data_IF_042316873431
#
_entry.id   IF_042316873431
#
_cell.length_a   1.000
_cell.length_b   1.000
_cell.length_c   1.000
_cell.angle_alpha   90.00
_cell.angle_beta   90.00
_cell.angle_gamma   90.00
#
_symmetry.space_group_name_H-M   'P 1'
#
loop_
_entity.id
_entity.type
_entity.pdbx_description
1 polymer ?
#
# COMPACT_ATOMS: atom_id res chain seq x y z
N UNK A 1 15.81 -5.36 -10.13
CA UNK A 1 15.99 -6.97 -9.48
C UNK A 1 16.68 -7.72 -10.84
N UNK A 2 15.69 -7.85 -11.86
CA UNK A 2 16.10 -9.15 -13.22
C UNK A 2 17.36 -8.81 -13.63
N UNK A 3 17.96 -7.39 -13.46
CA UNK A 3 19.03 -6.87 -14.30
C UNK A 3 20.23 -6.97 -13.38
N UNK A 4 19.69 -6.94 -11.45
CA UNK A 4 21.03 -6.93 -10.46
C UNK A 4 21.49 -8.26 -10.15
N UNK A 5 20.48 -9.40 -10.65
CA UNK A 5 20.55 -10.49 -9.93
C UNK A 5 21.36 -11.78 -10.99
N UNK A 6 21.95 -11.08 -12.73
CA UNK A 6 22.02 -11.72 -13.47
C UNK A 6 21.38 -13.44 -13.95
N UNK A 7 19.74 -12.98 -13.80
CA UNK A 7 19.46 -14.34 -14.03
C UNK A 7 18.55 -14.02 -15.84
N UNK A 8 17.99 -14.71 -16.08
CA UNK A 8 17.16 -14.65 -17.35
C UNK A 8 16.02 -14.20 -17.03
N UNK A 9 15.51 -13.29 -17.83
CA UNK A 9 14.15 -12.83 -17.83
C UNK A 9 12.91 -14.02 -17.07
N UNK A 10 13.22 -14.83 -18.05
CA UNK A 10 12.22 -16.49 -17.38
C UNK A 10 11.82 -16.47 -15.75
N UNK A 11 13.20 -16.10 -15.35
CA UNK A 11 13.54 -16.51 -13.67
C UNK A 11 12.79 -15.09 -13.11
N UNK A 12 12.62 -14.33 -13.58
CA UNK A 12 12.35 -12.73 -12.79
C UNK A 12 10.59 -13.34 -13.51
N UNK A 13 10.15 -13.45 -14.46
CA UNK A 13 8.58 -13.83 -14.57
C UNK A 13 7.91 -14.68 -13.36
N UNK A 14 9.00 -15.74 -13.43
CA UNK A 14 8.20 -16.89 -12.70
C UNK A 14 7.77 -16.46 -11.04
N UNK A 15 9.49 -15.60 -10.34
CA UNK A 15 9.19 -15.41 -8.70
C UNK A 15 8.01 -14.24 -8.82
N UNK A 16 7.79 -12.95 -9.90
CA UNK A 16 6.71 -12.13 -10.48
C UNK A 16 5.33 -13.03 -9.98
N UNK A 17 5.52 -14.63 -11.14
CA UNK A 17 3.93 -14.95 -10.63
C UNK A 17 3.75 -15.71 -9.54
N UNK A 18 4.42 -15.77 -8.40
CA UNK A 18 4.73 -15.85 -7.04
C UNK A 18 3.75 -15.02 -6.78
N UNK A 19 3.39 -14.12 -6.80
CA UNK A 19 2.34 -12.90 -6.79
C UNK A 19 1.28 -13.52 -6.38
N UNK A 20 0.91 -14.50 -6.98
CA UNK A 20 -0.54 -15.30 -7.34
C UNK A 20 -0.57 -16.12 -5.58
N UNK A 21 0.24 -16.51 -4.67
CA UNK A 21 0.21 -16.70 -3.12
C UNK A 21 -0.22 -15.81 -2.60
N UNK A 22 -0.17 -14.70 -2.94
CA UNK A 22 -0.68 -13.56 -1.71
C UNK A 22 -2.01 -12.96 -1.61
N UNK A 23 -2.99 -13.96 -2.63
CA UNK A 23 -4.21 -13.61 -3.57
C UNK A 23 -4.90 -14.50 -2.52
N UNK A 24 -4.78 -15.56 -2.13
CA UNK A 24 -5.73 -16.17 -1.08
C UNK A 24 -5.78 -16.08 0.84
N UNK A 25 -4.71 -15.48 0.53
CA UNK A 25 -4.17 -15.04 2.13
C UNK A 25 -4.95 -13.62 2.95
N UNK A 26 -5.83 -13.05 1.48
CA UNK A 26 -6.48 -12.01 1.76
C UNK A 26 -7.94 -11.93 2.77
N UNK A 27 -8.16 -13.16 2.83
CA UNK A 27 -9.45 -13.50 4.11
C UNK A 27 -8.43 -13.47 5.71
N UNK A 28 -6.99 -14.24 5.36
CA UNK A 28 -6.39 -14.47 6.95
C UNK A 28 -5.74 -13.06 7.13
N UNK A 29 -5.95 -11.88 6.04
CA UNK A 29 -5.09 -10.71 6.40
C UNK A 29 -6.86 -9.53 6.85
N UNK A 30 -7.72 -10.23 6.27
CA UNK A 30 -9.19 -9.42 7.02
C UNK A 30 -9.37 -10.07 8.58
N UNK A 31 -9.32 -11.29 8.69
CA UNK A 31 -9.37 -11.42 10.17
C UNK A 31 -8.36 -11.11 10.93
N UNK A 32 -6.87 -10.20 10.68
CA UNK A 32 -5.87 -10.05 11.53
C UNK A 32 -6.18 -8.53 11.40
N UNK A 33 -6.92 -8.00 10.66
CA UNK A 33 -6.91 -6.80 10.32
C UNK A 33 -8.06 -6.24 11.46
N UNK A 34 -9.41 -7.34 11.46
CA UNK A 34 -10.08 -7.03 12.52
C UNK A 34 -9.81 -7.14 13.88
N UNK A 35 -8.32 -8.23 14.23
CA UNK A 35 -8.27 -8.64 15.67
C UNK A 35 -6.76 -7.26 16.03
N UNK A 36 -6.25 -6.68 15.44
CA UNK A 36 -5.24 -5.56 15.74
C UNK A 36 -5.05 -4.52 15.09
N UNK A 37 -6.59 -4.25 14.27
CA UNK A 37 -6.91 -2.87 14.10
C UNK A 37 -5.94 -2.16 12.83
N UNK A 38 -6.60 -1.11 12.74
CA UNK A 38 -5.51 -0.67 10.95
C UNK A 38 -4.17 -0.16 11.35
N UNK A 39 -4.03 0.69 13.07
CA UNK A 39 -2.69 1.16 13.18
C UNK A 39 -1.29 0.30 13.45
N UNK A 40 -1.52 -0.63 13.94
CA UNK A 40 -0.52 -2.40 14.06
C UNK A 40 -1.07 -2.85 12.77
N UNK A 41 -1.96 -3.13 11.97
CA UNK A 41 -1.83 -3.74 10.66
C UNK A 41 -0.89 -2.68 9.76
N UNK A 42 -1.08 -1.59 9.71
CA UNK A 42 0.36 -0.86 9.04
C UNK A 42 1.74 -1.20 9.46
N UNK A 43 1.32 -0.80 11.29
CA UNK A 43 3.09 -1.52 11.40
C UNK A 43 3.87 -2.73 11.02
N UNK A 44 2.78 -3.99 10.95
CA UNK A 44 3.39 -5.04 10.74
C UNK A 44 3.28 -5.35 9.17
N UNK A 45 2.86 -4.29 8.50
CA UNK A 45 2.07 -4.59 7.20
C UNK A 45 3.84 -3.99 6.75
N UNK A 46 4.40 -2.77 7.02
CA UNK A 46 5.38 -2.01 6.88
C UNK A 46 6.86 -2.72 7.42
N UNK A 47 6.77 -3.12 8.32
CA UNK A 47 8.01 -3.93 9.33
C UNK A 47 8.54 -4.90 8.05
N UNK A 48 7.70 -6.02 8.02
CA UNK A 48 7.52 -6.80 7.10
C UNK A 48 8.02 -6.73 5.74
N UNK A 49 7.15 -5.52 5.15
CA UNK A 49 7.68 -5.43 3.53
C UNK A 49 9.31 -4.70 3.72
N UNK A 50 10.00 -3.93 4.81
CA UNK A 50 11.20 -3.47 4.74
C UNK A 50 11.98 -4.74 5.44
N UNK A 51 11.52 -5.63 6.07
CA UNK A 51 12.32 -7.16 6.11
C UNK A 51 12.40 -7.59 4.83
N UNK A 52 11.50 -8.26 4.12
CA UNK A 52 11.32 -8.56 2.76
C UNK A 52 12.38 -7.53 1.62
N UNK A 53 12.56 -6.78 1.52
CA UNK A 53 13.40 -5.53 1.06
C UNK A 53 14.47 -5.26 1.29
N UNK A 54 15.54 -5.50 2.31
CA UNK A 54 16.70 -5.80 3.21
C UNK A 54 17.24 -7.25 2.67
N UNK A 55 15.92 -8.20 2.63
CA UNK A 55 16.52 -9.61 2.67
C UNK A 55 16.49 -9.67 0.61
N UNK A 56 16.09 -9.14 0.18
CA UNK A 56 16.04 -9.22 -1.02
C UNK A 56 17.74 -8.23 -1.60
N UNK A 57 18.20 -7.27 -0.84
CA UNK A 57 19.29 -6.18 -1.33
C UNK A 57 20.53 -7.37 -0.51
N UNK A 58 20.66 -7.76 1.28
CA UNK A 58 21.20 -8.69 1.34
C UNK A 58 21.34 -10.14 0.39
N UNK A 59 20.32 -10.81 -0.47
CA UNK A 59 20.35 -11.65 -1.45
C UNK A 59 21.44 -11.12 -2.52
N UNK A 60 21.29 -10.10 -3.26
CA UNK A 60 21.88 -9.03 -4.13
C UNK A 60 23.45 -9.17 -3.55
N UNK A 61 23.58 -9.18 -2.65
CA UNK A 61 25.25 -8.86 -2.01
C UNK A 61 26.02 -9.80 -2.14
N UNK A 62 25.01 -11.43 -1.65
CA UNK A 62 25.57 -12.48 -1.06
C UNK A 62 25.71 -13.52 -2.32
N UNK A 63 25.33 -12.76 -3.91
CA UNK A 63 25.40 -13.45 -4.79
C UNK A 63 27.30 -13.73 -5.33
N UNK A 64 27.31 -15.11 -4.98
CA UNK A 64 28.52 -15.75 -5.33
C UNK A 64 29.36 -16.15 -4.14
N UNK A 65 28.73 -16.04 -2.94
CA UNK A 65 28.68 -16.75 -1.58
C UNK A 65 28.08 -17.34 -1.45
N UNK A 66 27.10 -18.22 -1.71
CA UNK A 66 26.19 -19.23 -1.13
C UNK A 66 26.50 -19.78 -2.58
N UNK A 67 25.99 -21.42 -2.01
CA UNK A 67 26.03 -22.71 -3.22
C UNK A 67 24.35 -22.11 -3.92
N UNK A 68 24.74 -22.07 -5.34
CA UNK A 68 23.50 -21.67 -6.64
C UNK A 68 22.29 -22.66 -6.22
N UNK A 69 22.42 -23.76 -5.47
CA UNK A 69 20.84 -24.12 -4.44
C UNK A 69 20.62 -23.43 -3.63
N UNK A 70 21.24 -23.04 -2.47
CA UNK A 70 20.73 -22.12 -1.47
C UNK A 70 20.17 -21.37 -1.61
N UNK A 71 21.05 -20.32 -2.67
CA UNK A 71 20.67 -19.00 -3.10
C UNK A 71 19.39 -19.09 -3.31
N UNK A 72 18.94 -19.85 -4.69
CA UNK A 72 17.99 -19.51 -5.37
C UNK A 72 16.65 -20.34 -4.23
N UNK A 73 16.80 -21.48 -3.61
CA UNK A 73 15.89 -21.60 -2.57
C UNK A 73 15.48 -20.09 -1.67
N UNK A 74 16.31 -19.20 -1.00
CA UNK A 74 16.10 -18.18 -0.03
C UNK A 74 15.82 -17.05 -1.20
N UNK A 75 16.38 -16.74 -2.54
CA UNK A 75 15.72 -16.03 -3.62
C UNK A 75 13.69 -16.14 -3.28
N UNK A 76 13.26 -17.35 -3.85
CA UNK A 76 12.05 -17.77 -3.84
C UNK A 76 11.35 -17.37 -2.56
N UNK A 77 12.17 -17.89 -1.19
CA UNK A 77 11.38 -17.15 0.31
C UNK A 77 10.92 -16.06 0.77
N UNK A 78 12.24 -15.15 0.23
CA UNK A 78 12.53 -14.15 0.51
C UNK A 78 11.38 -13.25 -0.30
N UNK A 79 11.07 -13.56 -1.52
CA UNK A 79 10.23 -12.83 -2.73
C UNK A 79 8.89 -13.34 -2.23
N UNK A 80 8.65 -14.49 -2.05
CA UNK A 80 7.36 -14.57 -1.74
C UNK A 80 6.92 -14.42 -0.62
N UNK A 81 7.83 -13.67 0.83
CA UNK A 81 7.62 -13.21 1.91
C UNK A 81 7.07 -11.56 1.47
N UNK A 82 8.46 -11.37 0.55
CA UNK A 82 8.43 -9.88 0.19
C UNK A 82 6.51 -9.41 -0.62
N UNK A 83 6.15 -10.22 -1.52
CA UNK A 83 4.71 -10.19 -2.00
C UNK A 83 3.52 -10.72 -0.88
N UNK A 84 3.54 -11.25 -0.26
CA UNK A 84 2.58 -11.45 1.27
C UNK A 84 2.56 -9.96 1.44
N UNK A 85 3.67 -9.18 1.98
CA UNK A 85 3.49 -7.96 2.27
C UNK A 85 3.21 -7.12 1.61
N UNK A 86 3.57 -6.84 0.02
CA UNK A 86 2.99 -5.96 -0.69
C UNK A 86 1.50 -6.13 -1.35
N UNK A 87 0.85 -7.47 -0.97
CA UNK A 87 -0.46 -7.48 -1.23
C UNK A 87 -1.25 -6.88 0.16
N UNK A 88 -0.71 -6.82 1.03
CA UNK A 88 -0.99 -5.95 2.68
C UNK A 88 -0.92 -4.87 2.21
N UNK A 89 -0.18 -4.37 1.10
CA UNK A 89 0.14 -2.44 1.11
C UNK A 89 -1.54 -2.26 0.51
N UNK A 90 -1.50 -3.22 -0.73
CA UNK A 90 -3.40 -2.68 -1.06
C UNK A 90 -4.28 -3.03 -0.27
N UNK A 91 -3.94 -4.34 0.32
CA UNK A 91 -5.47 -4.75 1.40
C UNK A 91 -6.04 -3.52 2.14
N UNK A 92 -5.27 -2.84 2.58
CA UNK A 92 -5.25 -2.00 4.15
C UNK A 92 -6.32 -0.58 3.48
N UNK A 93 -5.74 0.08 3.04
CA UNK A 93 -6.25 1.23 2.31
C UNK A 93 -7.58 1.17 1.72
N UNK A 94 -7.58 -0.04 1.02
CA UNK A 94 -8.82 -0.36 0.11
C UNK A 94 -9.96 -0.32 1.21
N UNK A 95 -9.59 -1.06 2.42
CA UNK A 95 -10.68 -1.18 3.62
C UNK A 95 -10.69 -0.14 4.30
N UNK A 96 -10.01 0.79 4.21
CA UNK A 96 -10.40 1.63 5.20
C UNK A 96 -11.00 3.88 4.19
N UNK A 97 -10.55 3.69 3.17
CA UNK A 97 -10.91 4.38 2.03
C UNK A 97 -12.74 4.86 2.12
N UNK A 98 -13.19 3.53 1.94
CA UNK A 98 -14.77 4.22 1.91
C UNK A 98 -14.84 5.11 3.57
N UNK A 99 -14.73 4.55 4.61
CA UNK A 99 -15.07 5.12 5.74
C UNK A 99 -15.21 6.82 5.91
N UNK A 100 -13.94 7.33 4.92
CA UNK A 100 -13.79 9.09 4.82
C UNK A 100 -15.08 9.50 4.21
N UNK A 101 -15.21 9.08 3.26
CA UNK A 101 -16.73 9.63 3.11
C UNK A 101 -17.65 9.58 3.75
N UNK A 102 -18.23 8.30 4.73
CA UNK A 102 -18.96 7.55 5.55
C UNK A 102 -19.06 9.10 6.59
N UNK A 103 -17.77 9.28 7.25
CA UNK A 103 -17.39 10.59 8.85
C UNK A 103 -17.96 11.91 7.72
N UNK A 104 -17.53 11.80 6.23
CA UNK A 104 -18.29 13.29 5.84
C UNK A 104 -19.75 13.39 5.82
N UNK A 105 -20.59 12.48 5.53
CA UNK A 105 -21.87 12.11 4.63
C UNK A 105 -22.22 12.79 6.77
N UNK A 106 -22.06 11.94 8.03
CA UNK A 106 -22.27 12.39 8.97
C UNK A 106 -22.74 13.72 9.20
N UNK A 107 -21.56 14.39 9.27
CA UNK A 107 -21.31 16.07 9.58
C UNK A 107 -21.86 16.81 8.21
N UNK A 108 -22.27 15.97 6.84
CA UNK A 108 -22.58 17.36 5.96
C UNK A 108 -24.04 16.74 5.83
N UNK A 109 -24.72 15.36 5.92
CA UNK A 109 -25.56 14.91 5.41
C UNK A 109 -25.74 14.85 4.15
N UNK A 110 -24.68 14.77 3.03
CA UNK A 110 -24.77 14.78 1.78
C UNK A 110 -23.69 13.71 1.33
N UNK A 111 -24.50 12.71 0.89
CA UNK A 111 -22.90 10.90 0.36
C UNK A 111 -22.64 11.93 -0.75
N UNK A 112 -21.20 11.83 -0.32
CA UNK A 112 -20.19 12.00 -1.13
C UNK A 112 -19.16 11.17 -2.17
N UNK A 113 -19.85 10.13 -1.70
CA UNK A 113 -18.54 8.93 -2.24
C UNK A 113 -18.01 9.02 -3.30
N UNK A 114 -19.03 9.16 -4.40
CA UNK A 114 -18.06 9.59 -5.69
C UNK A 114 -17.11 10.35 -5.96
N UNK A 115 -17.28 12.11 -5.19
CA UNK A 115 -16.37 12.86 -5.47
C UNK A 115 -14.99 12.38 -4.91
N UNK A 116 -15.09 11.71 -3.97
CA UNK A 116 -14.06 11.02 -3.10
C UNK A 116 -13.33 9.82 -3.96
N UNK A 117 -14.06 8.87 -4.45
CA UNK A 117 -13.41 7.83 -5.25
C UNK A 117 -12.70 8.42 -6.24
N UNK A 118 -13.86 9.63 -7.46
CA UNK A 118 -13.14 10.28 -8.54
C UNK A 118 -12.01 10.62 -8.19
N UNK A 119 -11.43 11.56 -6.66
CA UNK A 119 -10.19 12.08 -6.41
C UNK A 119 -9.00 11.18 -6.00
N UNK A 120 -9.72 10.02 -5.04
CA UNK A 120 -8.65 9.04 -4.82
C UNK A 120 -7.97 8.54 -6.02
N UNK A 121 -8.74 8.14 -7.11
CA UNK A 121 -8.41 7.85 -8.38
C UNK A 121 -7.22 8.58 -9.13
N UNK A 122 -7.86 9.88 -9.20
CA UNK A 122 -6.99 10.97 -9.80
C UNK A 122 -5.31 10.88 -8.71
N UNK A 123 -5.56 11.44 -7.69
CA UNK A 123 -4.53 11.60 -7.27
C UNK A 123 -3.43 10.33 -6.99
N UNK A 124 -4.10 8.95 -7.28
CA UNK A 124 -2.81 7.78 -7.95
C UNK A 124 -2.34 7.74 -8.60
N UNK A 125 -3.22 7.86 -9.84
CA UNK A 125 -2.52 8.06 -11.24
C UNK A 125 -1.94 9.16 -11.71
N UNK A 126 -1.81 10.63 -10.53
CA UNK A 126 -0.90 11.66 -10.62
C UNK A 126 0.10 11.58 -10.11
N UNK A 127 0.27 10.82 -8.69
CA UNK A 127 1.81 10.16 -8.19
C UNK A 127 2.38 9.24 -9.18
N UNK A 128 1.46 8.52 -9.28
CA UNK A 128 2.29 7.17 -10.53
C UNK A 128 2.83 7.77 -11.51
N UNK A 129 1.91 9.06 -12.32
CA UNK A 129 3.02 9.16 -13.42
C UNK A 129 4.01 10.65 -13.05
N UNK A 130 4.03 10.93 -12.03
CA UNK A 130 5.46 12.18 -10.94
C UNK A 130 6.00 10.81 -11.09
N UNK A 131 6.11 9.64 -9.98
CA UNK A 131 6.87 9.13 -10.27
C UNK A 131 7.83 8.22 -11.12
N UNK A 132 7.06 7.92 -11.92
CA UNK A 132 7.37 7.11 -13.28
C UNK A 132 8.10 8.20 -13.99
N UNK A 133 8.20 9.47 -14.18
CA UNK A 133 9.07 10.47 -14.47
C UNK A 133 10.12 10.50 -14.19
N UNK A 134 10.14 10.99 -12.60
CA UNK A 134 11.34 11.31 -12.01
C UNK A 134 12.27 10.04 -11.83
N UNK A 135 11.92 8.71 -11.93
CA UNK A 135 12.58 7.34 -11.90
C UNK A 135 13.22 7.23 -12.96
N UNK A 136 12.89 7.66 -14.41
CA UNK A 136 13.19 7.87 -15.34
C UNK A 136 14.37 8.93 -15.79
N UNK A 137 14.32 10.20 -15.36
CA UNK A 137 14.98 11.01 -15.22
C UNK A 137 16.18 10.42 -14.22
N UNK A 138 16.26 10.06 -12.91
CA UNK A 138 17.33 9.52 -12.18
C UNK A 138 17.98 8.36 -12.82
N UNK A 139 17.44 7.43 -13.71
CA UNK A 139 18.09 6.75 -14.67
C UNK A 139 18.92 6.68 -15.14
N UNK A 140 18.27 8.07 -16.22
CA UNK A 140 19.03 8.13 -17.30
C UNK A 140 20.46 9.26 -16.94
N UNK A 141 20.32 9.78 -15.06
CA UNK A 141 21.57 10.37 -15.23
C UNK A 141 22.64 9.52 -14.33
N UNK A 142 22.23 7.85 -14.57
CA UNK A 142 22.92 6.97 -13.65
C UNK A 142 23.46 5.95 -14.82
N UNK A 143 23.23 6.51 -16.17
CA UNK A 143 23.99 5.86 -17.16
C UNK A 143 23.65 4.81 -17.47
N UNK A 144 22.46 4.57 -17.39
CA UNK A 144 21.53 3.30 -17.84
C UNK A 144 21.48 3.08 -19.05
N UNK A 145 21.85 1.99 -19.52
CA UNK A 145 21.69 1.56 -21.42
C UNK A 145 20.43 1.12 -21.32
N UNK A 146 19.64 1.57 -21.84
CA UNK A 146 18.58 0.65 -22.61
C UNK A 146 18.83 -0.59 -23.54
N UNK A 147 18.04 -1.22 -23.09
CA UNK A 147 18.18 -2.69 -23.88
C UNK A 147 17.31 -2.18 -25.32
N UNK A 148 18.20 -2.52 -26.44
CA UNK A 148 17.86 -2.15 -27.58
C UNK A 148 17.41 -3.57 -28.54
N UNK A 149 16.53 -3.48 -29.13
CA UNK A 149 16.27 -4.19 -30.79
C UNK A 149 17.47 -4.63 -31.37
N UNK A 150 18.07 -5.56 -31.61
CA UNK A 150 18.81 -6.07 -32.67
C UNK A 150 18.08 -5.96 -33.89
N UNK A 151 19.01 -6.32 -35.28
CA UNK A 151 18.25 -5.92 -36.73
C UNK A 151 17.07 -7.22 -36.89
N UNK A 152 17.05 -8.26 -36.03
CA UNK A 152 16.27 -9.72 -35.93
C UNK A 152 15.51 -9.10 -35.02
N UNK A 153 15.17 -8.31 -34.42
CA UNK A 153 13.88 -8.10 -33.21
C UNK A 153 14.27 -8.22 -31.65
N UNK A 154 15.73 -9.40 -31.47
CA UNK A 154 15.55 -9.65 -30.41
C UNK A 154 16.39 -8.64 -29.48
N UNK A 155 15.95 -8.86 -28.02
CA UNK A 155 16.10 -7.55 -26.96
C UNK A 155 17.48 -8.12 -26.39
N UNK A 156 18.60 -7.22 -27.06
CA UNK A 156 19.86 -7.12 -25.98
C UNK A 156 19.84 -6.56 -24.93
N UNK A 157 20.44 -7.21 -23.80
CA UNK A 157 20.49 -6.50 -22.75
C UNK A 157 21.75 -6.50 -22.22
N UNK A 158 22.71 -5.39 -23.01
CA UNK A 158 23.80 -4.53 -22.35
C UNK A 158 24.67 -5.18 -21.19
N UNK A 159 25.66 -5.51 -20.88
CA UNK A 159 26.15 -5.17 -19.45
C UNK A 159 26.25 -3.88 -18.68
N UNK A 160 25.29 -3.76 -17.63
CA UNK A 160 24.98 -2.42 -17.42
C UNK A 160 26.50 -1.89 -16.75
N UNK A 161 26.57 -0.45 -16.62
CA UNK A 161 28.01 0.09 -15.70
C UNK A 161 27.37 -0.32 -13.81
N UNK A 162 28.49 -0.82 -12.98
CA UNK A 162 28.46 -0.39 -11.85
C UNK A 162 27.01 0.33 -11.28
N UNK A 163 27.27 1.68 -11.71
CA UNK A 163 26.92 2.53 -11.47
C UNK A 163 25.66 3.16 -11.55
N UNK A 164 24.90 2.00 -12.52
CA UNK A 164 23.51 1.96 -13.25
C UNK A 164 23.17 0.89 -12.26
N UNK A 165 23.82 -0.54 -12.21
CA UNK A 165 23.42 -1.16 -10.94
C UNK A 165 22.51 -0.87 -10.01
N UNK A 166 23.65 -0.23 -9.45
CA UNK A 166 23.10 0.66 -8.28
C UNK A 166 22.06 1.66 -8.22
N UNK A 167 22.12 2.23 -9.14
CA UNK A 167 20.98 3.35 -9.21
C UNK A 167 19.49 2.43 -9.51
N UNK A 168 19.95 1.56 -10.31
CA UNK A 168 18.44 -0.12 -10.33
C UNK A 168 17.53 -0.60 -9.43
N UNK A 169 18.99 -0.83 -8.25
CA UNK A 169 18.79 -1.19 -6.98
C UNK A 169 18.15 -0.16 -6.06
N UNK A 170 19.10 1.02 -5.89
CA UNK A 170 18.08 2.31 -5.12
C UNK A 170 17.20 2.74 -5.55
N UNK A 171 16.70 2.84 -7.09
CA UNK A 171 15.20 3.28 -6.98
C UNK A 171 14.60 1.87 -6.41
N UNK A 172 15.10 0.49 -6.84
CA UNK A 172 14.06 -0.56 -6.62
C UNK A 172 13.56 -0.87 -5.23
N UNK A 173 14.60 -0.90 -4.54
CA UNK A 173 14.55 -1.10 -2.90
C UNK A 173 14.87 -0.01 -2.27
N UNK A 174 15.93 0.82 -2.34
CA UNK A 174 16.11 1.95 -1.29
C UNK A 174 14.83 2.88 -1.48
N UNK A 175 14.68 3.33 -2.71
CA UNK A 175 13.39 4.55 -2.30
C UNK A 175 12.25 4.18 -1.96
N UNK A 176 11.79 2.29 -2.23
CA UNK A 176 10.72 1.87 -1.43
C UNK A 176 10.32 1.80 -0.25
N UNK A 177 12.09 1.55 0.10
CA UNK A 177 11.62 1.45 1.89
C UNK A 177 11.81 3.10 2.19
N UNK A 178 12.86 3.68 1.67
CA UNK A 178 12.16 5.04 1.97
C UNK A 178 10.40 5.39 2.09
N UNK A 179 10.10 5.57 1.56
CA UNK A 179 8.47 5.87 1.02
C UNK A 179 7.54 4.56 2.43
N UNK A 180 8.36 3.72 2.18
CA UNK A 180 7.83 2.38 3.51
C UNK A 180 7.95 3.06 4.73
N UNK A 181 8.65 4.24 4.99
CA UNK A 181 9.05 4.51 6.44
C UNK A 181 8.38 5.95 6.68
N UNK A 182 8.13 6.56 5.77
CA UNK A 182 7.60 7.81 5.44
C UNK A 182 6.48 7.18 5.40
N UNK A 183 5.48 6.44 5.50
CA UNK A 183 4.10 5.88 5.39
C UNK A 183 4.04 5.78 6.59
N UNK A 184 4.97 4.69 7.29
CA UNK A 184 4.75 4.37 8.47
C UNK A 184 5.01 5.15 9.95
N UNK A 185 5.58 6.27 9.61
CA UNK A 185 5.71 7.24 10.54
C UNK A 185 4.55 8.39 10.39
N UNK A 186 3.62 8.29 9.10
CA UNK A 186 2.00 8.82 9.07
C UNK A 186 1.42 7.58 9.72
N UNK A 187 1.18 6.51 9.31
CA UNK A 187 0.88 5.53 9.70
C UNK A 187 0.30 5.46 11.79
N UNK A 188 2.07 5.58 12.20
CA UNK A 188 1.46 5.84 13.72
C UNK A 188 1.15 7.23 14.36
N UNK A 189 0.37 7.91 13.06
CA UNK A 189 -0.14 9.25 13.98
C UNK A 189 -2.08 8.79 13.88
N UNK A 190 -2.50 7.64 12.88
CA UNK A 190 -3.84 7.42 12.46
C UNK A 190 -4.06 6.89 13.68
N UNK A 191 -5.08 7.56 14.46
CA UNK A 191 -5.95 7.05 15.10
C UNK A 191 -7.12 6.41 15.06
N UNK A 192 -7.49 5.53 14.69
CA UNK A 192 -8.44 4.58 13.54
C UNK A 192 -8.93 3.45 14.45
N UNK A 193 -9.54 3.28 14.71
CA UNK A 193 -10.06 1.95 15.60
C UNK A 193 -11.86 1.52 14.95
N UNK A 194 -11.32 0.17 14.65
CA UNK A 194 -12.21 -0.64 13.30
C UNK A 194 -13.72 -0.14 14.05
N UNK A 195 -13.66 -0.74 15.42
CA UNK A 195 -15.02 -0.85 16.64
C UNK A 195 -15.76 0.36 16.35
N UNK A 196 -15.15 1.75 16.30
CA UNK A 196 -15.62 3.12 16.20
C UNK A 196 -16.62 3.38 14.86
N UNK A 197 -15.97 2.45 13.97
CA UNK A 197 -16.54 3.21 12.66
C UNK A 197 -18.02 2.19 12.38
N UNK A 198 -18.29 1.01 12.82
CA UNK A 198 -19.14 -0.21 12.45
C UNK A 198 -20.29 1.04 13.56
N UNK A 199 -19.86 1.79 15.12
CA UNK A 199 -20.81 2.13 15.16
C UNK A 199 -21.21 3.53 14.86
N UNK A 200 -20.39 4.36 14.19
CA UNK A 200 -21.01 5.41 12.77
C UNK A 200 -22.04 4.68 12.06
N UNK A 201 -21.46 3.91 11.31
CA UNK A 201 -22.51 3.18 9.90
C UNK A 201 -23.93 2.84 10.26
N UNK A 202 -23.71 1.96 11.63
CA UNK A 202 -25.30 1.82 12.49
C UNK A 202 -25.92 3.47 12.74
N UNK A 203 -25.34 4.28 13.43
CA UNK A 203 -26.02 5.64 13.34
C UNK A 203 -26.59 6.33 12.54
N UNK A 204 -25.56 6.26 11.38
CA UNK A 204 -25.84 6.94 9.95
C UNK A 204 -27.28 6.60 9.24
N UNK A 205 -27.81 4.95 9.50
CA UNK A 205 -28.78 4.15 9.40
C UNK A 205 -29.51 4.81 9.64
N UNK A 206 -29.23 4.87 11.87
CA UNK A 206 -30.41 5.12 12.30
C UNK A 206 -31.10 6.97 12.01
N UNK A 207 -30.31 7.56 11.41
CA UNK A 207 -31.05 8.86 10.99
C UNK A 207 -31.43 8.95 9.85
N UNK A 208 -31.10 8.28 8.94
CA UNK A 208 -31.37 7.69 7.38
C UNK A 208 -32.72 7.68 7.87
N UNK A 209 -33.03 6.81 8.52
CA UNK A 209 -34.77 5.99 9.39
C UNK A 209 -35.55 7.19 9.93
N UNK A 210 -35.18 8.29 10.02
CA UNK A 210 -35.55 9.16 10.98
C UNK A 210 -35.53 9.12 12.16
N UNK A 211 -34.26 8.64 12.74
CA UNK A 211 -34.36 8.72 14.88
C UNK A 211 -33.95 9.43 14.83
N UNK A 212 -34.36 10.46 16.16
CA UNK A 212 -34.00 11.36 16.26
C UNK A 212 -32.66 11.81 17.17
N UNK A 213 -32.22 13.06 16.85
CA UNK A 213 -30.69 12.85 17.61
C UNK A 213 -30.62 12.62 19.04
N UNK A 214 -31.37 12.51 20.05
CA UNK A 214 -31.48 12.88 21.20
C UNK A 214 -31.68 11.53 21.51
N UNK A 215 -32.27 10.77 20.83
CA UNK A 215 -32.37 9.00 21.37
C UNK A 215 -30.61 8.55 21.04
N UNK A 216 -29.85 9.52 20.87
CA UNK A 216 -28.47 8.55 20.49
C UNK A 216 -28.02 7.99 21.69
N UNK A 217 -27.20 6.95 21.45
CA UNK A 217 -26.28 6.18 22.68
C UNK A 217 -25.35 6.90 23.25
N UNK A 218 -25.33 7.45 24.49
CA UNK A 218 -24.00 8.16 24.96
C UNK A 218 -22.37 8.08 24.23
N UNK A 219 -22.36 6.32 24.03
CA UNK A 219 -21.05 5.74 23.76
C UNK A 219 -21.07 6.56 22.04
N UNK A 220 -22.01 6.39 21.76
CA UNK A 220 -21.94 6.26 19.90
C UNK A 220 -21.89 8.24 19.90
N UNK A 221 -22.38 8.91 20.37
CA UNK A 221 -22.28 10.45 20.80
C UNK A 221 -20.56 10.22 20.65
N UNK A 222 -19.85 10.03 22.02
CA UNK A 222 -18.66 10.50 21.94
C UNK A 222 -17.93 9.63 20.49
N UNK A 223 -18.23 8.70 20.32
CA UNK A 223 -17.45 8.13 19.01
C UNK A 223 -17.66 9.05 17.67
N UNK A 224 -19.00 9.25 17.39
CA UNK A 224 -18.70 10.28 16.35
C UNK A 224 -18.19 11.53 16.86
N UNK A 225 -18.15 11.86 17.87
CA UNK A 225 -17.17 13.28 17.98
C UNK A 225 -15.77 12.99 17.57
N UNK A 226 -15.56 11.99 18.28
CA UNK A 226 -13.59 11.85 18.57
C UNK A 226 -13.94 11.31 16.82
N UNK A 227 -14.39 10.79 15.96
CA UNK A 227 -14.35 10.64 14.80
C UNK A 227 -14.09 11.76 13.87
N UNK A 228 -15.27 12.46 14.05
CA UNK A 228 -15.77 14.09 13.04
C UNK A 228 -15.07 14.78 13.74
N UNK A 229 -14.29 14.74 14.69
CA UNK A 229 -13.94 16.64 16.12
C UNK A 229 -14.82 17.16 15.82
N UNK A 230 -16.27 16.86 15.32
CA UNK A 230 -17.22 17.83 15.50
C UNK A 230 -18.34 18.18 16.56
N UNK A 231 -18.85 18.46 17.23
CA UNK A 231 -19.70 18.09 18.42
C UNK A 231 -20.78 18.10 17.72
N UNK A 232 -21.68 16.59 18.39
CA UNK A 232 -22.60 15.60 17.58
C UNK A 232 -23.88 16.59 17.24
N UNK A 233 -24.31 17.53 18.02
CA UNK A 233 -25.52 18.12 17.73
C UNK A 233 -25.22 18.78 16.63
N UNK A 234 -23.83 19.16 15.99
CA UNK A 234 -23.55 19.90 14.53
C UNK A 234 -23.89 18.90 13.67
N UNK A 235 -23.49 17.62 14.10
CA UNK A 235 -23.30 16.50 12.77
C UNK A 235 -25.09 16.64 12.45
N UNK A 236 -25.09 16.00 11.44
CA UNK A 236 -26.41 15.80 10.40
C UNK A 236 -27.23 17.33 10.58
N UNK A 237 -26.71 18.11 10.19
CA UNK A 237 -27.68 19.28 9.97
C UNK A 237 -29.37 18.93 9.56
N UNK A 238 -30.04 18.19 9.99
CA UNK A 238 -31.57 18.97 9.85
C UNK A 238 -31.58 19.63 8.48
N UNK A 239 -32.39 19.75 7.04
CA UNK A 239 -33.11 20.40 6.26
C UNK A 239 -33.67 21.19 7.52
N UNK A 240 -33.37 22.62 7.39
CA UNK A 240 -33.93 23.64 8.15
C UNK A 240 -35.70 23.59 7.16
N UNK A 241 -36.34 22.95 7.82
CA UNK A 241 -37.80 23.30 7.05
C UNK A 241 -38.14 24.95 6.79
#
# INVERSE_FOLDING_TARGET
MIYDWNKNAAFGSLLLSFALVGEPLKPAFGWLFTKLGPRKMYSLNFAGGIIGLLGLLGLWQAQGSLAEGAWTALAFVVTVWWLIFRAMVWFIPWNVFPFIPDVDEIVTGKNRTGVFSGFKAFTRKLTSGLATTFIGIYLASTGFIKPAKDAAGVMQYPDQPVAAQNGIAFVCIGWVIIGLLIAWGIALTFKLDKKTDGILLAEIERLKNGGKKADVDPNTKKVVEQLTGVKYEKCWPQAAE
#
